data_IF_808289182195
#
_entry.id   IF_808289182195
#
_cell.length_a   1.000
_cell.length_b   1.000
_cell.length_c   1.000
_cell.angle_alpha   90.00
_cell.angle_beta   90.00
_cell.angle_gamma   90.00
#
_symmetry.space_group_name_H-M   'P 1'
#
loop_
_entity.id
_entity.type
_entity.pdbx_description
1 polymer ?
#
# COMPACT_ATOMS: atom_id res chain seq x y z
N UNK A 1 -4.96 -4.41 -17.79
CA UNK A 1 -6.83 -4.65 -16.93
C UNK A 1 -6.66 -5.44 -16.05
N UNK A 2 -7.09 -5.42 -15.03
CA UNK A 2 -6.75 -6.20 -13.54
C UNK A 2 -7.55 -6.44 -13.03
N UNK A 3 -7.05 -7.29 -12.08
CA UNK A 3 -8.35 -7.98 -11.43
C UNK A 3 -7.71 -7.63 -9.94
N UNK A 4 -8.83 -6.60 -9.01
CA UNK A 4 -8.38 -6.44 -7.69
C UNK A 4 -8.64 -7.03 -6.43
N UNK A 5 -7.91 -7.60 -5.47
CA UNK A 5 -8.21 -8.63 -4.65
C UNK A 5 -8.56 -7.50 -3.71
N UNK A 6 -10.04 -7.65 -3.12
CA UNK A 6 -10.57 -6.79 -2.47
C UNK A 6 -10.36 -6.64 -0.71
N UNK A 7 -9.61 -8.04 -0.21
CA UNK A 7 -9.57 -8.40 0.63
C UNK A 7 -8.12 -8.03 1.31
N UNK A 8 -8.08 -7.12 1.93
CA UNK A 8 -6.93 -5.74 1.83
C UNK A 8 -6.10 -6.21 3.37
N UNK A 9 -6.72 -7.50 4.33
CA UNK A 9 -5.77 -7.70 5.07
C UNK A 9 -4.66 -8.26 5.13
N UNK A 10 -3.58 -7.99 5.64
CA UNK A 10 -2.09 -8.22 5.27
C UNK A 10 -2.23 -9.83 6.43
N UNK A 11 -3.17 -10.47 7.09
CA UNK A 11 -2.86 -11.88 7.75
C UNK A 11 -3.81 -13.02 7.14
N UNK A 12 -4.64 -12.41 6.15
CA UNK A 12 -5.68 -12.98 4.98
C UNK A 12 -5.19 -14.68 5.52
N UNK A 13 -3.98 -14.93 5.15
CA UNK A 13 -3.60 -16.70 5.25
C UNK A 13 -3.17 -16.85 6.16
N UNK A 14 -2.37 -16.40 6.86
CA UNK A 14 -2.47 -16.93 8.29
C UNK A 14 -3.55 -17.20 9.19
N UNK A 15 -4.75 -16.35 9.20
CA UNK A 15 -5.52 -16.01 9.51
C UNK A 15 -6.89 -17.04 9.70
N UNK A 16 -6.66 -17.86 8.19
CA UNK A 16 -7.73 -18.90 7.90
C UNK A 16 -8.63 -18.49 6.95
N UNK A 17 -8.71 -17.00 6.27
CA UNK A 17 -9.85 -16.38 5.96
C UNK A 17 -9.16 -16.74 4.27
N UNK A 18 -8.53 -17.34 4.17
CA UNK A 18 -8.50 -17.22 2.43
C UNK A 18 -7.09 -18.51 2.42
N UNK A 19 -7.20 -19.99 1.93
CA UNK A 19 -5.79 -20.90 1.83
C UNK A 19 -4.95 -20.27 1.02
N UNK A 20 -3.40 -20.53 1.09
CA UNK A 20 -2.47 -20.08 0.70
C UNK A 20 -2.80 -21.02 -0.87
N UNK A 21 -3.49 -21.67 -1.27
CA UNK A 21 -4.20 -22.42 -2.19
C UNK A 21 -4.91 -22.14 -2.77
N UNK A 22 -5.97 -21.39 -2.18
CA UNK A 22 -6.73 -20.81 -3.21
C UNK A 22 -6.30 -19.86 -3.51
N UNK A 23 -5.77 -19.12 -3.49
CA UNK A 23 -5.17 -17.54 -3.80
C UNK A 23 -4.26 -17.44 -4.64
N UNK A 24 -3.37 -19.36 -4.62
CA UNK A 24 -2.27 -19.18 -5.82
C UNK A 24 -3.17 -19.86 -7.01
N UNK A 25 -4.59 -20.87 -7.16
CA UNK A 25 -5.71 -21.11 -7.83
C UNK A 25 -5.82 -19.64 -8.50
N UNK A 26 -6.25 -18.51 -8.00
CA UNK A 26 -6.73 -17.52 -9.02
C UNK A 26 -5.58 -16.73 -9.62
N UNK A 27 -4.19 -16.64 -8.65
CA UNK A 27 -3.10 -16.05 -9.14
C UNK A 27 -2.68 -16.96 -10.39
N UNK A 28 -2.94 -18.08 -10.51
CA UNK A 28 -2.84 -19.03 -12.04
C UNK A 28 -4.16 -18.97 -12.92
N UNK A 29 -5.18 -18.98 -12.79
CA UNK A 29 -6.38 -18.98 -13.71
C UNK A 29 -6.06 -17.42 -14.35
N UNK A 30 -5.65 -16.80 -13.62
CA UNK A 30 -6.07 -14.93 -14.13
C UNK A 30 -4.55 -15.40 -15.28
N UNK A 31 -3.39 -15.92 -14.80
CA UNK A 31 -1.86 -15.91 -15.89
C UNK A 31 -2.68 -16.65 -17.07
N UNK A 32 -3.24 -17.64 -17.27
CA UNK A 32 -4.01 -18.54 -18.18
C UNK A 32 -4.67 -17.65 -18.64
N UNK A 33 -5.68 -16.73 -18.63
CA UNK A 33 -6.93 -16.06 -18.87
C UNK A 33 -6.09 -14.84 -19.46
N UNK A 34 -5.08 -14.26 -19.42
CA UNK A 34 -3.95 -13.76 -19.50
C UNK A 34 -3.25 -14.06 -21.19
N UNK A 35 -3.06 -15.46 -21.22
CA UNK A 35 -1.94 -16.15 -22.37
C UNK A 35 -3.13 -16.31 -23.24
N UNK A 36 -4.41 -16.82 -23.14
CA UNK A 36 -5.29 -17.40 -23.80
C UNK A 36 -5.97 -16.13 -24.90
N UNK A 37 -6.29 -14.80 -23.85
CA UNK A 37 -6.63 -13.64 -24.24
C UNK A 37 -5.45 -12.99 -24.86
N UNK A 38 -4.47 -13.24 -25.05
CA UNK A 38 -3.06 -12.37 -25.32
C UNK A 38 -3.38 -10.74 -25.47
N UNK A 39 -3.27 -10.88 -23.52
CA UNK A 39 -3.47 -9.66 -22.80
C UNK A 39 -2.81 -9.54 -21.38
N UNK A 40 -1.83 -8.52 -21.21
CA UNK A 40 -1.72 -8.43 -19.83
C UNK A 40 -2.67 -8.52 -18.82
N UNK A 41 -2.75 -9.76 -18.19
CA UNK A 41 -3.94 -9.34 -17.06
C UNK A 41 -3.23 -9.11 -16.14
N UNK A 42 -3.01 -8.55 -14.96
CA UNK A 42 -2.77 -7.95 -13.69
C UNK A 42 -3.58 -8.62 -12.32
N UNK A 43 -2.88 -9.20 -11.33
CA UNK A 43 -3.05 -9.51 -10.55
C UNK A 43 -2.91 -8.42 -9.35
N UNK A 44 -3.78 -7.80 -8.88
CA UNK A 44 -3.13 -6.45 -7.90
C UNK A 44 -4.02 -6.80 -6.40
N UNK A 45 -2.90 -6.70 -5.66
CA UNK A 45 -3.22 -6.11 -4.02
C UNK A 45 -3.36 -4.96 -3.52
N UNK A 46 -3.98 -4.56 -2.93
CA UNK A 46 -3.47 -2.94 -1.73
C UNK A 46 -3.77 -3.92 0.04
N UNK A 47 -2.68 -4.11 0.05
CA UNK A 47 -3.04 -4.15 1.85
C UNK A 47 -2.95 -2.92 2.64
N UNK A 48 -3.56 -3.22 3.59
CA UNK A 48 -3.48 -2.10 4.50
C UNK A 48 -2.74 -2.78 6.19
N UNK A 49 -1.87 -1.97 5.96
CA UNK A 49 -0.93 -2.17 7.15
C UNK A 49 -1.29 -2.01 8.36
N UNK A 50 -2.38 -1.21 8.37
CA UNK A 50 -3.36 -0.81 9.73
C UNK A 50 -2.34 -0.35 11.15
N UNK A 51 -1.25 0.36 10.67
CA UNK A 51 -0.31 0.76 11.97
C UNK A 51 0.55 -0.01 12.21
N UNK A 52 0.34 -1.73 11.99
CA UNK A 52 1.01 -2.77 12.55
C UNK A 52 2.63 -2.10 12.53
N UNK A 53 3.42 -2.67 13.52
CA UNK A 53 4.77 -2.51 13.58
C UNK A 53 5.46 -3.91 12.64
N UNK A 54 6.97 -3.13 12.21
CA UNK A 54 7.66 -4.37 11.39
C UNK A 54 7.28 -6.24 12.31
N UNK A 55 7.74 -6.39 13.41
CA UNK A 55 7.63 -7.24 14.14
C UNK A 55 5.75 -7.94 13.91
N UNK A 56 4.85 -7.05 13.62
CA UNK A 56 3.50 -7.66 13.43
C UNK A 56 3.28 -7.80 12.22
N UNK A 57 4.27 -6.91 11.32
CA UNK A 57 4.51 -7.13 9.38
C UNK A 57 4.95 -8.75 9.47
N UNK A 58 6.15 -9.35 9.74
CA UNK A 58 6.55 -10.19 9.65
C UNK A 58 5.83 -11.26 9.84
N UNK A 59 4.82 -11.35 11.50
CA UNK A 59 4.23 -12.15 12.09
C UNK A 59 2.57 -12.66 11.08
N UNK A 60 2.22 -12.00 10.88
CA UNK A 60 1.34 -11.63 9.55
C UNK A 60 1.08 -12.46 8.32
N UNK A 61 2.17 -13.30 7.92
CA UNK A 61 2.80 -14.00 6.43
C UNK A 61 1.93 -13.07 5.86
N UNK A 62 1.95 -11.65 5.40
CA UNK A 62 1.92 -10.70 4.41
C UNK A 62 3.20 -11.37 3.37
N UNK A 63 4.19 -10.93 3.40
CA UNK A 63 5.33 -11.26 2.64
C UNK A 63 5.20 -12.35 1.82
N UNK A 64 4.56 -13.29 2.48
CA UNK A 64 4.44 -14.76 1.84
C UNK A 64 3.47 -14.80 0.89
N UNK A 65 2.26 -14.33 1.22
CA UNK A 65 0.94 -13.44 0.64
C UNK A 65 1.03 -13.11 -0.76
N UNK A 66 2.40 -11.92 -0.60
CA UNK A 66 2.84 -11.31 -2.01
C UNK A 66 3.35 -11.96 -3.39
N UNK A 67 3.54 -12.86 -3.04
CA UNK A 67 4.36 -13.80 -4.16
C UNK A 67 2.86 -14.19 -5.58
N UNK A 68 1.47 -14.08 -4.75
CA UNK A 68 0.64 -14.29 -5.89
C UNK A 68 0.17 -13.03 -6.84
N UNK A 69 0.72 -12.06 -6.11
CA UNK A 69 0.36 -10.79 -7.13
C UNK A 69 1.11 -10.23 -8.00
N UNK A 70 0.96 -9.61 -8.98
CA UNK A 70 1.47 -9.41 -9.96
C UNK A 70 1.83 -7.34 -9.60
N UNK A 71 0.99 -6.98 -8.76
CA UNK A 71 1.45 -6.10 -7.77
C UNK A 71 1.06 -5.61 -6.85
N UNK A 72 1.77 -5.31 -5.72
CA UNK A 72 1.12 -5.20 -4.00
C UNK A 72 1.14 -3.53 -3.50
N UNK A 73 0.36 -2.56 -3.43
CA UNK A 73 0.39 -1.56 -3.08
C UNK A 73 0.29 -1.29 -1.52
N UNK A 74 1.21 -1.91 -0.86
CA UNK A 74 0.74 -1.38 0.82
C UNK A 74 0.38 -0.14 0.84
N UNK A 75 -0.41 -0.11 1.83
CA UNK A 75 -1.32 1.22 2.14
C UNK A 75 -0.50 1.04 3.84
N UNK A 76 0.40 1.89 4.03
CA UNK A 76 0.92 2.14 5.60
C UNK A 76 0.00 2.89 6.56
N UNK A 77 -1.10 3.01 5.81
CA UNK A 77 -2.16 3.69 6.97
C UNK A 77 -1.67 5.36 7.64
N UNK A 78 -0.37 5.46 7.77
CA UNK A 78 0.11 6.61 8.16
C UNK A 78 -1.18 7.88 8.36
N UNK A 79 -1.16 8.46 7.43
CA UNK A 79 -2.79 9.62 6.80
C UNK A 79 -3.69 9.21 7.58
N UNK A 80 -4.33 8.17 7.86
CA UNK A 80 -5.40 8.14 8.76
C UNK A 80 -5.19 7.50 10.59
N UNK A 81 -3.81 7.29 9.98
CA UNK A 81 -3.16 6.96 12.46
C UNK A 81 -2.34 7.88 12.92
N UNK A 82 -2.99 8.32 13.90
CA UNK A 82 -2.03 8.78 14.73
C UNK A 82 -0.97 7.85 15.77
N UNK A 83 -1.86 6.67 15.80
CA UNK A 83 -0.69 5.44 16.53
C UNK A 83 -0.75 4.09 15.84
N UNK A 84 0.57 3.99 16.40
CA UNK A 84 0.42 2.04 15.76
C UNK A 84 -0.29 1.59 16.54
N UNK A 85 -0.08 0.16 16.38
CA UNK A 85 -1.33 -1.21 16.80
C UNK A 85 -0.76 -1.58 17.98
N UNK A 86 0.45 -1.24 18.38
CA UNK A 86 1.01 -1.26 19.94
C UNK A 86 1.06 -0.24 20.78
N UNK A 87 -0.04 0.58 20.04
CA UNK A 87 -0.24 1.98 21.00
C UNK A 87 0.80 3.15 21.34
N UNK A 88 1.87 2.59 20.53
CA UNK A 88 3.24 4.02 20.11
C UNK A 88 3.06 4.78 19.59
N UNK A 89 3.52 6.32 19.24
CA UNK A 89 2.86 7.31 18.54
C UNK A 89 3.39 6.64 16.94
N UNK A 90 2.74 7.27 16.09
CA UNK A 90 3.08 7.04 14.66
C UNK A 90 3.50 8.14 13.77
N UNK A 91 5.00 7.90 14.30
CA UNK A 91 5.72 8.99 13.57
C UNK A 91 6.32 9.10 12.35
N UNK A 92 6.98 10.08 11.81
CA UNK A 92 7.18 10.33 10.62
C UNK A 92 8.59 9.08 10.55
N UNK A 93 9.72 9.08 11.24
CA UNK A 93 10.56 7.82 11.22
C UNK A 93 10.15 6.55 11.26
N UNK A 94 9.20 6.06 11.66
CA UNK A 94 7.82 5.33 11.66
C UNK A 94 7.37 4.54 10.15
N UNK A 95 7.27 6.01 9.88
CA UNK A 95 6.36 5.91 8.36
C UNK A 95 7.67 5.06 7.05
N UNK A 96 8.97 6.24 7.04
CA UNK A 96 10.38 5.92 6.79
C UNK A 96 10.50 4.47 7.25
N UNK A 97 10.82 3.27 8.77
CA UNK A 97 10.99 2.30 8.27
C UNK A 97 9.99 1.01 7.91
N UNK A 98 8.34 1.67 7.92
CA UNK A 98 7.35 0.96 7.22
C UNK A 98 8.20 1.19 5.57
N UNK A 99 8.26 1.93 5.15
CA UNK A 99 8.55 2.44 3.13
C UNK A 99 9.82 1.52 3.08
N UNK A 100 10.75 1.53 4.32
CA UNK A 100 11.95 0.85 4.19
C UNK A 100 11.29 -0.91 4.06
N UNK A 101 10.56 -1.41 5.26
CA UNK A 101 9.66 -2.97 4.81
C UNK A 101 9.49 -3.19 3.72
N UNK A 102 8.31 -2.57 3.12
CA UNK A 102 7.55 -2.21 1.67
C UNK A 102 8.69 -2.59 0.95
N UNK A 103 10.17 -2.16 0.84
CA UNK A 103 10.66 -2.12 -0.35
C UNK A 103 11.54 -3.75 -0.31
N UNK A 104 11.73 -3.88 0.57
CA UNK A 104 12.16 -5.04 1.09
C UNK A 104 11.15 -6.75 0.92
N UNK A 105 9.62 -6.04 1.44
CA UNK A 105 8.94 -7.73 1.42
C UNK A 105 9.10 -8.16 0.19
N UNK A 106 9.06 -7.48 -0.69
CA UNK A 106 9.01 -8.37 -2.32
C UNK A 106 9.36 -7.70 -3.14
N UNK A 107 9.68 -7.92 -4.49
CA UNK A 107 9.86 -7.11 -5.33
C UNK A 107 8.84 -6.75 -6.16
N UNK A 108 7.98 -7.22 -6.24
CA UNK A 108 6.21 -6.56 -6.82
C UNK A 108 5.72 -5.81 -5.85
N UNK A 109 6.43 -5.18 -4.52
CA UNK A 109 5.81 -4.35 -4.04
C UNK A 109 6.26 -3.10 -3.91
N UNK A 110 4.72 -1.95 -3.80
CA UNK A 110 4.88 -0.83 -3.91
C UNK A 110 3.86 0.03 -2.73
N UNK A 111 3.44 1.17 -3.07
CA UNK A 111 3.06 1.71 -1.63
C UNK A 111 1.44 2.29 -2.42
N UNK A 112 0.83 2.08 -1.32
CA UNK A 112 -0.39 3.46 -1.99
C UNK A 112 -0.51 4.31 -1.04
N UNK A 113 -0.83 5.97 -2.08
CA UNK A 113 -0.41 6.95 -1.25
C UNK A 113 -2.34 7.50 -0.68
N UNK A 114 -2.26 7.76 0.21
CA UNK A 114 -3.93 8.34 0.31
C UNK A 114 -4.02 10.05 1.11
N UNK A 115 -4.67 10.74 0.55
CA UNK A 115 -5.55 11.66 0.48
C UNK A 115 -6.99 11.53 0.46
N UNK A 116 -7.96 12.42 1.25
CA UNK A 116 -8.81 12.42 1.37
C UNK A 116 -9.73 13.97 1.69
N UNK A 117 -11.00 14.03 1.57
CA UNK A 117 -11.54 15.32 1.52
C UNK A 117 -11.06 16.45 2.98
N UNK A 118 -10.47 15.74 3.91
CA UNK A 118 -9.85 16.46 5.31
C UNK A 118 -8.50 16.88 4.63
N UNK A 119 -8.14 16.77 3.68
CA UNK A 119 -6.91 17.65 3.30
C UNK A 119 -7.53 19.02 2.86
N UNK A 120 -8.72 19.38 2.66
CA UNK A 120 -9.06 20.83 2.73
C UNK A 120 -9.19 21.69 3.20
N UNK A 121 -9.76 20.99 4.75
CA UNK A 121 -10.05 22.12 5.87
C UNK A 121 -9.20 21.68 7.12
N UNK A 122 -8.36 20.91 7.11
CA UNK A 122 -7.00 20.35 8.07
C UNK A 122 -5.52 19.92 7.47
N UNK A 123 -5.18 21.41 7.60
CA UNK A 123 -3.75 21.41 7.40
C UNK A 123 -2.47 19.87 8.10
N UNK A 124 -3.00 19.62 9.06
CA UNK A 124 -1.85 18.35 9.34
C UNK A 124 -2.14 17.29 8.46
N UNK A 125 -3.40 16.74 8.19
CA UNK A 125 -3.93 15.86 6.60
C UNK A 125 -2.88 16.28 5.68
N UNK A 126 -3.00 17.36 4.96
CA UNK A 126 -2.32 17.42 3.53
C UNK A 126 -0.29 17.57 4.24
N UNK A 127 -0.48 18.27 5.05
CA UNK A 127 0.93 17.77 5.48
C UNK A 127 1.64 16.23 5.55
N UNK A 128 0.48 15.06 6.20
CA UNK A 128 0.47 13.88 6.38
C UNK A 128 0.61 12.92 5.17
N UNK A 129 -0.42 13.76 3.83
CA UNK A 129 -0.23 13.47 2.69
C UNK A 129 1.05 13.30 1.93
N UNK A 130 1.76 14.59 2.59
CA UNK A 130 2.80 15.25 1.59
C UNK A 130 3.92 14.37 2.25
N UNK A 131 4.02 13.88 3.64
CA UNK A 131 5.10 12.83 4.22
C UNK A 131 5.21 11.19 3.24
N UNK A 132 4.33 10.97 2.76
CA UNK A 132 4.88 10.00 1.93
C UNK A 132 5.48 10.17 0.79
N UNK A 133 5.61 11.88 0.21
CA UNK A 133 6.40 11.67 -1.09
C UNK A 133 7.90 11.90 -0.58
N UNK A 134 8.02 12.43 0.65
CA UNK A 134 9.15 12.96 1.91
C UNK A 134 10.07 12.07 1.60
N UNK A 135 8.99 11.27 2.28
CA UNK A 135 9.45 9.72 3.35
C UNK A 135 9.83 8.57 2.23
N UNK A 136 9.45 8.57 1.01
CA UNK A 136 9.84 8.01 0.02
C UNK A 136 11.27 7.82 -0.56
N UNK A 137 11.72 9.62 -0.49
CA UNK A 137 13.00 10.06 -0.95
C UNK A 137 13.56 9.82 0.47
N UNK A 138 13.53 9.82 1.63
CA UNK A 138 14.19 9.37 2.55
C UNK A 138 14.67 8.11 3.20
N UNK A 139 13.74 7.42 2.67
CA UNK A 139 14.06 5.47 3.04
C UNK A 139 15.32 5.04 1.87
N UNK A 140 15.19 3.46 1.77
CA UNK A 140 16.05 3.10 0.93
C UNK A 140 16.01 2.98 -0.65
N UNK A 141 14.59 3.66 -0.81
CA UNK A 141 13.84 3.84 -1.85
C UNK A 141 15.52 5.22 -2.93
N UNK A 142 15.46 5.77 -1.78
CA UNK A 142 15.79 7.11 -2.57
C UNK A 142 14.94 7.61 -3.37
N UNK A 143 14.21 7.95 -3.87
CA UNK A 143 13.24 8.23 -4.65
C UNK A 143 12.10 8.47 -4.49
N UNK A 144 11.41 8.86 -5.75
CA UNK A 144 9.64 8.62 -6.09
C UNK A 144 9.56 7.17 -6.51
N UNK A 145 8.74 6.33 -5.98
CA UNK A 145 8.61 4.88 -6.42
C UNK A 145 7.54 5.31 -7.96
N UNK A 146 8.39 4.28 -8.91
CA UNK A 146 8.05 4.49 -10.61
C UNK A 146 6.91 3.93 -10.17
N UNK A 147 5.71 3.20 -9.35
CA UNK A 147 4.88 2.61 -9.28
C UNK A 147 4.12 2.79 -8.25
N UNK A 148 2.84 3.61 -8.19
CA UNK A 148 2.00 4.02 -6.61
C UNK A 148 0.68 3.59 -7.15
N UNK A 149 0.10 3.34 -6.52
CA UNK A 149 -1.76 3.60 -6.40
C UNK A 149 -1.76 5.03 -5.27
N UNK A 150 -3.12 5.36 -5.81
CA UNK A 150 -3.53 6.50 -5.16
C UNK A 150 -4.93 6.36 -4.63
N UNK A 151 -5.25 6.43 -3.38
CA UNK A 151 -6.64 6.60 -2.89
C UNK A 151 -7.08 7.92 -2.81
N UNK A 152 -7.94 8.72 -3.31
CA UNK A 152 -8.72 9.62 -3.38
C UNK A 152 -10.15 9.44 -3.15
N UNK A 153 -10.72 10.85 -2.34
CA UNK A 153 -11.88 11.19 -2.87
C UNK A 153 -12.37 12.00 -3.87
N UNK A 154 -13.52 11.38 -4.13
CA UNK A 154 -14.45 11.97 -5.31
C UNK A 154 -13.43 13.78 -6.05
N UNK A 155 -13.81 14.62 -4.92
CA UNK A 155 -13.55 15.60 -5.65
C UNK A 155 -12.22 16.18 -6.09
N UNK A 156 -11.92 16.79 -7.44
CA UNK A 156 -10.70 16.80 -8.36
C UNK A 156 -9.87 17.72 -7.17
N UNK A 157 -10.38 18.64 -5.81
CA UNK A 157 -10.04 19.72 -5.29
C UNK A 157 -9.05 19.17 -4.36
N UNK A 158 -9.35 17.80 -3.61
CA UNK A 158 -8.33 17.51 -2.90
C UNK A 158 -7.09 16.67 -3.60
N UNK A 159 -6.76 16.49 -4.95
CA UNK A 159 -5.94 16.34 -5.97
C UNK A 159 -4.90 17.68 -5.56
N UNK A 160 -6.00 18.84 -6.46
CA UNK A 160 -5.19 20.21 -6.59
C UNK A 160 -4.47 20.55 -5.53
N UNK A 161 -5.35 20.55 -4.01
CA UNK A 161 -4.98 20.76 -2.60
C UNK A 161 -3.47 20.08 -2.39
N UNK A 162 -3.52 18.38 -2.50
CA UNK A 162 -2.44 17.96 -2.25
C UNK A 162 -1.00 18.46 -2.96
N UNK A 163 -1.10 18.63 -4.37
CA UNK A 163 -0.21 18.54 -5.18
C UNK A 163 0.27 20.75 -5.24
N UNK A 164 -0.18 21.47 -4.92
CA UNK A 164 0.15 22.54 -4.86
C UNK A 164 1.09 22.71 -3.39
N UNK A 165 1.06 21.59 -2.40
CA UNK A 165 1.65 21.41 -1.08
C UNK A 165 2.99 20.94 -1.85
N UNK A 166 2.83 19.90 -2.18
CA UNK A 166 4.17 18.47 -2.23
C UNK A 166 3.87 18.40 -3.88
N UNK A 167 4.25 19.39 -4.53
CA UNK A 167 4.37 19.28 -6.09
C UNK A 167 4.82 17.57 -6.87
N UNK A 168 5.71 16.97 -6.36
CA UNK A 168 6.11 15.65 -6.38
C UNK A 168 4.71 14.47 -6.31
N UNK A 169 3.69 14.66 -5.87
CA UNK A 169 2.66 13.76 -5.59
C UNK A 169 1.68 13.20 -6.50
#
# INVERSE_FOLDING_TARGET
MGFYWNFECPGQVSWGFITDWEIAQLSTYIKQKSNELNRKLEFIWIPSLGGRTIQQLEDSGVKNTMRYFNYVFCQPNYYQRDTMQDGSEYTYDKLVEILNWIRNASRNSYIELEADNQVLSNPNKVLRACDYVKAQKDSVVRDIWQRRAYYFDTKKEVIDRVRRTCPEW
#
